data_IF_410161053935
#
_entry.id   IF_410161053935
#
_cell.length_a   1.000
_cell.length_b   1.000
_cell.length_c   1.000
_cell.angle_alpha   90.00
_cell.angle_beta   90.00
_cell.angle_gamma   90.00
#
_symmetry.space_group_name_H-M   'P 1'
#
loop_
_entity.id
_entity.type
_entity.pdbx_description
1 polymer ?
#
# COMPACT_ATOMS: atom_id res chain seq x y z
N UNK A 1 9.09 -58.83 -22.98
CA UNK A 1 10.54 -58.22 -23.23
C UNK A 1 9.90 -56.61 -24.53
N UNK A 2 8.73 -56.46 -24.75
CA UNK A 2 8.34 -55.81 -24.90
C UNK A 2 7.66 -54.66 -24.14
N UNK A 3 7.34 -54.82 -22.70
CA UNK A 3 6.79 -54.12 -21.94
C UNK A 3 7.85 -53.54 -21.11
N UNK A 4 9.47 -53.51 -21.38
CA UNK A 4 10.42 -53.09 -21.02
C UNK A 4 10.96 -51.95 -21.67
N UNK A 5 10.57 -52.52 -22.66
CA UNK A 5 10.82 -51.16 -23.83
C UNK A 5 10.14 -49.75 -23.68
N UNK A 6 9.00 -49.92 -23.42
CA UNK A 6 7.79 -49.04 -23.18
C UNK A 6 7.89 -48.26 -22.07
N UNK A 7 8.34 -49.11 -20.87
CA UNK A 7 8.61 -48.67 -19.88
C UNK A 7 10.21 -47.43 -20.00
N UNK A 8 10.91 -47.98 -20.74
CA UNK A 8 11.91 -47.20 -21.05
C UNK A 8 11.90 -45.88 -21.95
N UNK A 9 10.98 -45.88 -23.05
CA UNK A 9 10.25 -44.88 -23.54
C UNK A 9 9.48 -43.36 -23.27
N UNK A 10 8.87 -44.31 -22.19
CA UNK A 10 7.90 -43.75 -21.22
C UNK A 10 8.60 -43.03 -20.20
N UNK A 11 9.94 -42.94 -19.77
CA UNK A 11 10.78 -42.29 -19.06
C UNK A 11 11.64 -41.85 -19.45
N UNK A 12 12.15 -42.02 -20.43
CA UNK A 12 12.70 -40.75 -21.81
C UNK A 12 11.86 -39.55 -21.91
N UNK A 13 10.63 -40.08 -22.14
CA UNK A 13 9.63 -39.43 -22.34
C UNK A 13 9.26 -38.02 -21.28
N UNK A 14 9.01 -38.42 -20.00
CA UNK A 14 9.10 -37.47 -18.80
C UNK A 14 10.32 -36.76 -18.59
N UNK A 15 11.40 -37.16 -18.49
CA UNK A 15 12.61 -36.41 -18.45
C UNK A 15 12.88 -35.41 -19.43
N UNK A 16 12.51 -35.77 -21.04
CA UNK A 16 12.67 -34.60 -21.80
C UNK A 16 11.51 -33.69 -21.54
N UNK A 17 10.40 -34.07 -21.38
CA UNK A 17 9.52 -32.97 -20.91
C UNK A 17 9.72 -31.97 -19.81
N UNK A 18 10.03 -32.88 -18.29
CA UNK A 18 10.44 -31.71 -17.96
C UNK A 18 11.59 -30.97 -17.60
N UNK A 19 12.92 -31.43 -18.27
CA UNK A 19 13.80 -30.37 -19.11
C UNK A 19 13.68 -29.35 -19.74
N UNK A 20 12.57 -29.76 -20.88
CA UNK A 20 11.64 -28.79 -21.81
C UNK A 20 11.11 -27.69 -21.00
N UNK A 21 10.35 -28.06 -20.08
CA UNK A 21 9.27 -27.34 -19.00
C UNK A 21 10.42 -26.29 -18.64
N UNK A 22 10.98 -26.75 -17.75
CA UNK A 22 12.38 -26.34 -16.63
C UNK A 22 13.42 -25.53 -17.59
N UNK A 23 13.64 -25.64 -18.54
CA UNK A 23 14.00 -24.86 -19.63
C UNK A 23 13.29 -23.55 -19.93
N UNK A 24 12.26 -23.62 -20.67
CA UNK A 24 11.31 -22.80 -20.96
C UNK A 24 11.28 -22.26 -19.83
N UNK A 25 10.60 -22.29 -18.46
CA UNK A 25 10.42 -21.52 -17.38
C UNK A 25 11.99 -21.13 -16.80
N UNK A 26 13.02 -21.36 -16.64
CA UNK A 26 13.79 -21.06 -16.42
C UNK A 26 14.57 -20.02 -17.36
N UNK A 27 14.39 -20.00 -18.38
CA UNK A 27 14.76 -18.96 -19.45
C UNK A 27 14.23 -17.33 -19.02
N UNK A 28 15.45 -16.80 -17.91
CA UNK A 28 14.79 -15.10 -17.59
C UNK A 28 14.92 -14.41 -18.97
N UNK A 29 13.84 -13.96 -19.41
CA UNK A 29 13.73 -12.57 -20.24
C UNK A 29 15.18 -12.20 -20.66
N UNK A 30 15.57 -12.46 -22.17
CA UNK A 30 16.67 -11.48 -22.95
C UNK A 30 16.15 -10.13 -22.47
N UNK A 31 16.78 -9.35 -21.08
CA UNK A 31 16.41 -7.99 -21.40
C UNK A 31 16.69 -7.25 -22.90
N UNK A 32 15.94 -6.47 -23.43
CA UNK A 32 16.13 -6.01 -24.16
C UNK A 32 16.98 -4.77 -24.34
N UNK A 33 17.54 -4.63 -25.37
CA UNK A 33 18.85 -3.27 -25.40
C UNK A 33 17.78 -2.33 -24.88
N UNK A 34 16.54 -2.00 -25.11
CA UNK A 34 15.65 -0.63 -24.87
C UNK A 34 15.25 -0.97 -23.21
N UNK A 35 14.88 -2.35 -22.90
CA UNK A 35 15.17 -2.06 -21.28
C UNK A 35 15.99 -1.93 -20.34
N UNK A 36 17.20 -2.14 -20.79
CA UNK A 36 19.37 -1.78 -20.50
C UNK A 36 18.61 -0.29 -19.93
N UNK A 37 18.72 0.36 -21.97
CA UNK A 37 18.44 1.62 -21.53
C UNK A 37 17.62 2.46 -20.71
N UNK A 38 16.77 2.12 -20.26
CA UNK A 38 15.41 2.10 -19.38
C UNK A 38 15.89 2.23 -18.33
N UNK A 39 16.65 1.11 -17.75
CA UNK A 39 17.10 0.95 -16.48
C UNK A 39 18.66 1.89 -15.89
N UNK A 40 19.30 2.24 -17.22
CA UNK A 40 20.44 3.23 -16.87
C UNK A 40 20.25 4.38 -16.84
N UNK A 41 19.15 4.95 -16.97
CA UNK A 41 18.37 6.27 -17.01
C UNK A 41 17.43 6.52 -15.74
N UNK A 42 17.27 5.33 -15.66
CA UNK A 42 15.63 5.00 -14.24
C UNK A 42 16.27 5.51 -13.11
N UNK A 43 15.60 6.73 -11.89
CA UNK A 43 15.86 7.22 -10.33
C UNK A 43 14.43 6.88 -9.58
N UNK A 44 14.74 6.54 -8.68
CA UNK A 44 13.31 6.26 -8.05
C UNK A 44 13.00 7.73 -7.18
N UNK A 45 11.93 8.42 -7.04
CA UNK A 45 11.71 9.41 -6.27
C UNK A 45 10.75 9.16 -5.44
N UNK A 46 10.61 9.20 -4.09
CA UNK A 46 9.60 9.17 -3.19
C UNK A 46 8.30 10.42 -3.49
N UNK A 47 7.00 9.71 -3.53
CA UNK A 47 6.31 11.18 -3.57
C UNK A 47 5.98 11.51 -2.26
N UNK A 48 4.69 12.13 -2.09
CA UNK A 48 4.50 12.56 -0.69
C UNK A 48 2.78 11.65 -0.60
N UNK A 49 2.88 11.56 0.78
CA UNK A 49 1.15 11.47 1.63
C UNK A 49 0.80 12.24 0.92
N UNK A 50 -0.57 11.87 -0.21
CA UNK A 50 -1.44 13.13 -0.51
C UNK A 50 -3.18 12.50 0.37
N UNK A 51 -3.66 13.36 0.78
CA UNK A 51 -5.43 13.17 1.10
C UNK A 51 -6.23 13.68 0.49
N UNK A 52 -6.81 12.94 -0.41
CA UNK A 52 -7.70 13.28 -1.35
C UNK A 52 -9.33 12.84 -0.99
N UNK A 53 -10.43 14.23 -1.04
CA UNK A 53 -11.71 14.01 -0.61
C UNK A 53 -12.14 12.83 -1.92
N UNK A 54 -13.06 12.14 -1.53
CA UNK A 54 -13.85 11.22 -2.10
C UNK A 54 -14.90 12.10 -2.00
N UNK A 55 -15.50 12.85 -3.35
CA UNK A 55 -17.00 13.12 -3.68
C UNK A 55 -18.01 12.26 -4.27
N UNK A 56 -19.42 12.76 -3.36
CA UNK A 56 -20.42 11.94 -4.03
C UNK A 56 -21.79 12.64 -3.83
N UNK A 57 -22.53 12.43 -5.13
CA UNK A 57 -23.97 13.21 -4.85
C UNK A 57 -23.48 14.89 -3.76
N UNK A 58 -22.67 15.60 -4.29
CA UNK A 58 -22.53 16.85 -3.84
C UNK A 58 -21.78 16.90 -2.81
N UNK A 59 -21.34 16.11 -1.81
CA UNK A 59 -20.59 15.92 -0.72
C UNK A 59 -19.50 15.16 -0.16
N UNK A 60 -19.02 14.86 0.66
CA UNK A 60 -17.77 14.60 1.31
C UNK A 60 -18.07 12.79 1.73
N UNK A 61 -17.57 11.73 1.31
CA UNK A 61 -18.36 10.77 1.84
C UNK A 61 -17.23 10.01 2.67
N UNK A 62 -15.55 10.76 2.13
CA UNK A 62 -14.54 9.81 2.70
C UNK A 62 -12.98 10.57 2.75
N UNK A 63 -12.28 9.94 2.65
CA UNK A 63 -10.95 10.46 2.56
C UNK A 63 -9.67 9.29 1.76
N UNK A 64 -9.41 9.77 0.85
CA UNK A 64 -8.17 8.37 0.35
C UNK A 64 -7.08 8.73 0.77
N UNK A 65 -6.29 8.13 1.47
CA UNK A 65 -4.89 8.52 1.70
C UNK A 65 -4.35 7.79 1.05
N UNK A 66 -2.80 8.59 -0.15
CA UNK A 66 -2.63 7.30 -0.48
C UNK A 66 -1.51 8.37 -0.47
N UNK A 67 0.30 7.21 -0.71
CA UNK A 67 1.57 7.68 -0.82
C UNK A 67 2.13 6.94 -1.84
N UNK A 68 2.20 7.46 -3.22
CA UNK A 68 2.80 6.75 -4.44
C UNK A 68 4.70 7.23 -4.93
N UNK A 69 5.47 6.25 -5.24
CA UNK A 69 6.75 6.83 -5.58
C UNK A 69 6.53 6.46 -6.56
N UNK A 70 7.96 6.87 -7.76
CA UNK A 70 8.18 6.59 -8.80
C UNK A 70 9.42 6.17 -9.24
N UNK A 71 8.95 5.44 -10.25
CA UNK A 71 10.44 5.12 -11.12
C UNK A 71 10.19 6.09 -12.55
N UNK A 72 10.87 7.09 -12.69
CA UNK A 72 11.33 8.35 -13.67
C UNK A 72 12.76 8.19 -14.62
N UNK A 73 12.46 8.56 -15.92
CA UNK A 73 13.71 8.86 -16.21
C UNK A 73 14.38 10.02 -15.84
N UNK A 74 15.55 10.24 -15.35
CA UNK A 74 16.16 11.10 -14.54
C UNK A 74 16.85 12.28 -15.10
N UNK A 75 16.83 11.84 -16.66
CA UNK A 75 17.24 13.24 -17.82
C UNK A 75 15.81 14.07 -18.22
N UNK A 76 14.50 13.36 -18.18
CA UNK A 76 14.08 14.21 -18.69
C UNK A 76 13.10 15.05 -17.43
N UNK A 77 13.29 14.49 -16.52
CA UNK A 77 12.71 15.25 -14.86
C UNK A 77 13.54 16.33 -14.80
N UNK A 78 15.15 16.39 -15.30
CA UNK A 78 15.51 17.78 -15.04
C UNK A 78 15.08 19.10 -16.11
N UNK A 79 14.67 18.45 -17.41
CA UNK A 79 14.42 19.59 -18.04
C UNK A 79 12.83 19.85 -18.02
N UNK A 80 12.31 19.52 -16.94
CA UNK A 80 10.45 19.50 -16.62
C UNK A 80 10.56 21.36 -16.34
N UNK A 81 9.67 21.96 -16.55
CA UNK A 81 9.53 23.47 -17.03
C UNK A 81 8.86 23.84 -15.02
N UNK A 82 8.45 22.92 -14.43
CA UNK A 82 7.83 22.97 -13.27
C UNK A 82 8.46 21.35 -12.51
N UNK A 83 8.62 21.85 -11.27
CA UNK A 83 9.49 20.46 -10.27
C UNK A 83 8.81 19.57 -10.30
N UNK A 84 9.03 18.25 -10.65
CA UNK A 84 8.19 16.88 -10.79
C UNK A 84 7.18 16.66 -9.28
N UNK A 85 7.81 16.91 -8.71
CA UNK A 85 6.43 17.17 -7.34
C UNK A 85 5.46 17.89 -7.29
N UNK A 86 5.33 19.22 -7.54
CA UNK A 86 4.35 19.64 -8.20
C UNK A 86 3.50 19.29 -8.71
N UNK A 87 4.34 19.07 -10.48
CA UNK A 87 3.32 18.58 -11.54
C UNK A 87 2.57 16.94 -10.95
N UNK A 88 3.37 15.95 -10.03
CA UNK A 88 2.97 14.72 -9.89
C UNK A 88 1.82 14.94 -9.17
N UNK A 89 1.50 16.27 -7.92
CA UNK A 89 0.80 16.07 -7.36
C UNK A 89 -0.43 17.18 -7.38
N UNK A 90 -0.11 17.83 -8.27
CA UNK A 90 -1.47 18.78 -9.27
C UNK A 90 -2.12 17.56 -10.02
N UNK A 91 -1.99 16.65 -11.21
CA UNK A 91 -2.20 15.72 -12.01
C UNK A 91 -2.60 14.91 -11.05
N UNK A 92 -2.22 13.94 -9.66
CA UNK A 92 -3.03 13.39 -9.16
C UNK A 92 -4.01 13.70 -8.59
N UNK A 93 -4.31 15.20 -8.41
CA UNK A 93 -5.69 15.70 -7.71
C UNK A 93 -6.76 15.44 -9.35
N UNK A 94 -6.25 15.58 -10.34
CA UNK A 94 -6.93 15.74 -11.11
C UNK A 94 -7.35 14.62 -11.38
N UNK A 95 -6.82 13.53 -11.66
CA UNK A 95 -6.94 12.26 -12.07
C UNK A 95 -7.70 11.42 -10.75
N UNK A 96 -7.55 11.71 -9.30
CA UNK A 96 -8.37 10.99 -8.19
C UNK A 96 -9.49 12.02 -8.25
N UNK A 97 -9.53 12.93 -8.10
CA UNK A 97 -10.89 14.19 -7.58
C UNK A 97 -11.87 14.17 -9.24
N UNK A 98 -10.93 14.43 -10.38
CA UNK A 98 -11.61 14.71 -11.59
C UNK A 98 -12.43 13.98 -12.17
N UNK A 99 -11.13 12.67 -12.30
CA UNK A 99 -11.86 11.64 -12.78
C UNK A 99 -12.55 9.90 -11.90
N UNK A 100 -13.16 10.94 -10.94
CA UNK A 100 -13.55 9.71 -9.70
C UNK A 100 -12.93 8.46 -9.83
N UNK A 101 -11.89 8.17 -9.88
CA UNK A 101 -11.08 7.01 -10.22
C UNK A 101 -10.96 5.84 -8.77
N UNK A 102 -11.56 6.66 -7.49
CA UNK A 102 -11.80 6.12 -6.50
C UNK A 102 -13.40 6.45 -6.12
N UNK A 103 -14.11 5.38 -6.60
CA UNK A 103 -15.55 4.74 -6.39
C UNK A 103 -15.71 3.36 -4.88
N UNK A 104 -16.15 3.93 -3.79
CA UNK A 104 -16.06 3.27 -2.52
C UNK A 104 -17.30 2.25 -2.75
N UNK A 105 -18.52 2.50 -3.69
CA UNK A 105 -19.43 1.42 -3.79
C UNK A 105 -19.09 0.18 -3.72
N UNK A 106 -18.08 -0.36 -4.55
CA UNK A 106 -17.70 -1.14 -5.68
C UNK A 106 -16.22 -1.80 -5.22
N UNK A 107 -16.22 -1.49 -3.30
CA UNK A 107 -15.17 -2.41 -2.52
C UNK A 107 -15.07 -3.36 -2.43
N UNK A 108 -15.18 -4.05 -3.10
CA UNK A 108 -15.50 -6.04 -3.31
C UNK A 108 -14.02 -6.08 -3.97
N UNK A 109 -13.58 -5.36 -4.47
CA UNK A 109 -11.74 -5.39 -5.03
C UNK A 109 -11.98 -4.17 -6.00
N UNK A 110 -10.57 -3.69 -5.21
CA UNK A 110 -9.83 -2.62 -5.89
C UNK A 110 -9.12 -3.06 -7.18
N UNK A 111 -8.99 -2.73 -7.95
CA UNK A 111 -7.79 -3.05 -9.07
C UNK A 111 -6.80 -2.19 -9.14
N UNK A 112 -5.39 -2.73 -8.17
CA UNK A 112 -4.80 -1.96 -8.12
C UNK A 112 -3.61 -1.84 -9.31
N UNK A 113 -3.48 -2.78 -10.13
CA UNK A 113 -2.97 -2.75 -11.42
C UNK A 113 -3.40 -1.97 -12.43
N UNK A 114 -4.99 -1.45 -12.35
CA UNK A 114 -5.57 -0.36 -13.21
C UNK A 114 -5.20 0.44 -12.76
N UNK A 115 -5.51 0.88 -11.44
CA UNK A 115 -4.90 2.40 -10.91
C UNK A 115 -3.81 2.28 -11.05
N UNK A 116 -2.51 1.88 -10.94
CA UNK A 116 -1.18 2.29 -11.43
C UNK A 116 -0.84 2.48 -12.80
N UNK A 117 -1.66 1.76 -13.72
CA UNK A 117 -1.86 2.10 -14.61
C UNK A 117 -2.45 3.33 -15.45
N UNK A 118 -3.84 3.43 -14.67
CA UNK A 118 -4.24 4.98 -15.25
C UNK A 118 -3.66 5.83 -14.62
N UNK A 119 -3.26 5.87 -13.52
CA UNK A 119 -1.85 7.16 -12.66
C UNK A 119 -0.77 7.50 -13.93
N UNK A 120 -0.07 6.14 -13.80
CA UNK A 120 1.19 6.16 -14.85
C UNK A 120 0.85 7.24 -16.38
N UNK A 121 -0.60 6.63 -17.15
CA UNK A 121 -0.95 7.22 -18.41
C UNK A 121 -1.44 9.09 -17.77
N UNK A 122 -1.77 8.83 -16.86
CA UNK A 122 -2.22 10.81 -16.25
C UNK A 122 -0.99 11.20 -16.01
N UNK A 123 -0.18 10.81 -15.22
CA UNK A 123 1.33 11.81 -15.36
C UNK A 123 2.04 12.23 -16.30
N UNK A 124 2.12 10.85 -17.29
CA UNK A 124 2.84 11.09 -18.68
C UNK A 124 1.97 12.10 -19.42
N UNK A 125 0.48 11.86 -19.50
CA UNK A 125 0.07 12.87 -20.46
C UNK A 125 -0.23 14.40 -19.88
N UNK A 126 -0.04 14.86 -18.60
CA UNK A 126 0.42 16.14 -17.99
C UNK A 126 2.10 16.59 -18.60
N UNK A 127 2.97 15.25 -18.06
CA UNK A 127 4.43 16.02 -18.75
C UNK A 127 4.62 16.07 -20.01
N UNK A 128 3.29 15.56 -21.01
CA UNK A 128 3.33 15.54 -22.28
C UNK A 128 5.00 14.66 -23.09
N UNK A 129 5.70 14.03 -21.65
CA UNK A 129 6.58 12.81 -22.52
C UNK A 129 6.65 11.83 -21.42
N UNK A 130 7.05 10.78 -21.66
CA UNK A 130 6.87 9.30 -20.94
C UNK A 130 8.11 9.53 -20.30
N UNK A 131 7.69 10.05 -18.92
CA UNK A 131 8.89 10.76 -17.58
C UNK A 131 8.50 9.83 -16.38
N UNK A 132 7.16 9.09 -16.20
CA UNK A 132 7.08 8.05 -15.10
C UNK A 132 7.23 6.61 -16.05
N UNK A 133 7.93 5.83 -15.82
CA UNK A 133 8.51 4.46 -15.90
C UNK A 133 7.65 3.51 -15.06
N UNK A 134 7.13 3.63 -14.35
CA UNK A 134 6.50 2.63 -13.03
C UNK A 134 6.00 3.52 -12.03
N UNK A 135 4.62 3.09 -11.27
CA UNK A 135 3.93 3.62 -10.13
C UNK A 135 4.01 2.75 -9.40
N UNK A 136 4.59 3.25 -8.21
CA UNK A 136 4.36 2.34 -7.07
C UNK A 136 3.69 2.85 -5.86
N UNK A 137 3.17 1.76 -4.92
CA UNK A 137 2.36 2.39 -4.02
C UNK A 137 2.90 2.03 -2.44
N UNK A 138 2.89 2.94 -2.24
CA UNK A 138 3.69 2.55 -0.47
C UNK A 138 2.72 2.81 0.08
N UNK A 139 1.45 3.50 0.35
CA UNK A 139 0.49 3.44 1.31
C UNK A 139 -0.68 3.48 0.47
N UNK A 140 -2.32 2.60 0.81
CA UNK A 140 -3.12 2.94 0.46
C UNK A 140 -4.13 2.57 1.33
N UNK A 141 -5.22 3.63 2.08
CA UNK A 141 -5.97 3.95 2.54
C UNK A 141 -7.23 4.13 2.32
N UNK A 142 -8.40 4.32 3.56
CA UNK A 142 -9.82 4.82 2.55
C UNK A 142 -10.02 4.94 4.37
N UNK A 143 -10.67 6.11 4.68
CA UNK A 143 -11.26 6.54 5.71
C UNK A 143 -12.87 6.97 5.62
N UNK A 144 -13.75 6.29 5.86
CA UNK A 144 -15.11 6.63 5.80
C UNK A 144 -15.01 8.38 6.33
N UNK A 145 -16.21 8.97 6.39
CA UNK A 145 -16.68 9.77 6.90
C UNK A 145 -17.31 9.82 8.92
N UNK A 146 -17.34 8.35 8.98
CA UNK A 146 -17.82 7.98 9.77
C UNK A 146 -16.29 7.39 10.94
N UNK A 147 -15.37 6.70 10.04
CA UNK A 147 -14.02 6.37 10.78
C UNK A 147 -13.39 7.73 10.85
N UNK A 148 -13.30 8.98 10.07
CA UNK A 148 -13.07 10.22 10.46
C UNK A 148 -13.52 10.52 11.80
N UNK A 149 -14.63 10.70 11.60
CA UNK A 149 -15.46 11.49 13.25
C UNK A 149 -15.31 10.39 14.49
N UNK A 150 -15.05 9.36 14.36
CA UNK A 150 -14.59 8.01 15.43
C UNK A 150 -13.10 8.79 15.46
N UNK A 151 -12.41 8.59 14.71
CA UNK A 151 -10.88 9.26 15.21
C UNK A 151 -10.92 10.59 15.55
N UNK A 152 -11.34 11.68 15.63
CA UNK A 152 -11.64 12.76 16.07
C UNK A 152 -11.97 12.81 17.21
N UNK A 153 -13.18 12.33 17.28
CA UNK A 153 -13.87 12.08 18.84
C UNK A 153 -13.43 11.09 19.69
N UNK A 154 -12.15 10.68 19.67
CA UNK A 154 -11.71 9.71 20.64
C UNK A 154 -11.01 9.90 21.50
N UNK A 155 -11.18 11.25 21.79
CA UNK A 155 -10.54 11.96 22.97
C UNK A 155 -11.87 12.40 24.10
N UNK A 156 -12.99 12.19 23.60
CA UNK A 156 -14.30 12.48 23.86
C UNK A 156 -15.14 11.36 24.73
N UNK A 157 -14.29 9.77 24.14
CA UNK A 157 -14.96 8.63 25.08
C UNK A 157 -14.46 8.63 26.14
N UNK A 158 -15.53 9.05 27.13
CA UNK A 158 -15.06 9.22 28.68
C UNK A 158 -14.67 7.46 28.98
N UNK A 159 -13.50 7.49 29.05
CA UNK A 159 -12.88 6.09 29.37
C UNK A 159 -13.91 5.77 30.70
N UNK A 160 -14.07 4.47 30.27
CA UNK A 160 -14.84 3.63 31.01
C UNK A 160 -13.78 3.90 32.52
N UNK A 161 -14.75 4.64 33.87
CA UNK A 161 -14.01 4.80 34.87
C UNK A 161 -13.27 3.65 35.56
N UNK A 162 -12.59 3.61 35.67
CA UNK A 162 -11.59 2.45 36.56
C UNK A 162 -12.79 1.91 37.51
N UNK A 163 -13.17 0.25 37.14
CA UNK A 163 -14.12 -0.07 38.07
C UNK A 163 -12.99 -0.73 38.86
N UNK A 164 -13.36 -0.78 40.24
CA UNK A 164 -12.20 -1.24 41.40
C UNK A 164 -12.50 -3.14 41.40
N UNK A 165 -11.50 -3.57 40.81
CA UNK A 165 -12.10 -5.06 41.17
C UNK A 165 -12.29 -5.57 42.30
N UNK A 166 -13.12 -6.38 41.87
CA UNK A 166 -13.94 -7.30 43.24
C UNK A 166 -13.83 -8.68 43.28
N UNK A 167 -13.60 -8.84 44.76
CA UNK A 167 -13.24 -10.39 44.82
C UNK A 167 -14.53 -11.12 44.62
N UNK A 168 -14.30 -12.65 45.03
CA UNK A 168 -15.49 -13.03 45.20
C UNK A 168 -16.27 -12.99 46.48
N UNK A 169 -15.54 -12.18 47.63
CA UNK A 169 -16.09 -11.93 48.86
C UNK A 169 -16.69 -10.54 48.44
N UNK A 170 -17.01 -9.76 47.87
CA UNK A 170 -17.05 -8.38 47.37
C UNK A 170 -16.29 -7.30 48.42
N UNK A 171 -14.92 -7.61 48.20
CA UNK A 171 -13.98 -6.74 49.02
C UNK A 171 -13.29 -5.75 47.49
N UNK A 172 -13.43 -4.88 47.16
CA UNK A 172 -12.73 -4.11 46.32
C UNK A 172 -11.44 -4.12 46.76
N UNK A 173 -10.27 -4.34 46.01
CA UNK A 173 -9.05 -4.38 45.46
C UNK A 173 -8.79 -3.04 46.14
N UNK A 174 -8.98 -2.33 47.34
CA UNK A 174 -7.74 -1.60 48.29
C UNK A 174 -6.28 -1.39 47.80
N UNK A 175 -5.52 -0.02 47.00
CA UNK A 175 -4.62 0.04 47.11
C UNK A 175 -3.50 0.29 48.46
N UNK A 176 -3.64 -0.89 49.25
CA UNK A 176 -2.66 -0.84 50.17
C UNK A 176 -1.34 -1.35 49.89
N UNK A 177 -0.13 -0.38 50.07
CA UNK A 177 0.93 -1.10 49.29
C UNK A 177 1.44 -1.93 50.36
N UNK A 178 2.29 -3.31 50.90
CA UNK A 178 2.24 -3.85 51.60
C UNK A 178 3.42 -2.97 52.34
N UNK A 179 3.08 -2.85 53.62
CA UNK A 179 4.41 -2.34 54.60
C UNK A 179 4.54 -0.63 54.88
N UNK A 180 3.00 0.01 54.40
CA UNK A 180 3.13 1.57 55.11
C UNK A 180 2.73 1.11 56.40
N UNK A 181 2.24 0.20 56.92
CA UNK A 181 1.92 0.29 58.01
C UNK A 181 2.23 -0.21 59.31
N UNK A 182 4.03 -0.66 58.82
CA UNK A 182 4.91 -0.81 59.43
C UNK A 182 6.02 0.61 59.47
N UNK A 183 5.55 1.22 58.36
CA UNK A 183 6.76 2.47 58.51
C UNK A 183 5.94 3.42 59.12
N UNK A 184 4.28 3.39 59.56
CA UNK A 184 3.97 4.14 60.68
C UNK A 184 4.24 3.98 62.16
N UNK A 185 4.32 2.68 62.34
CA UNK A 185 4.12 2.38 63.78
C UNK A 185 5.96 2.43 64.43
N UNK A 186 7.00 2.66 63.28
CA UNK A 186 8.66 2.52 63.51
C UNK A 186 8.71 4.07 63.79
N UNK A 187 8.04 5.25 64.03
CA UNK A 187 8.14 6.32 64.39
C UNK A 187 7.51 7.05 65.91
N UNK A 188 8.20 6.44 66.53
CA UNK A 188 7.93 7.18 67.78
C UNK A 188 9.40 6.48 68.67
#
# INVERSE_FOLDING_TARGET
>A
MIKLLLTGVWVAGITLGSVYVSMRHASAPVESSEEQARLAVQEYVPGELITVPVLRDGGVQGYFLTKLSFAVDKTKVKTLPVPLKETVTNALFDILVGKQLINVEDSKSFDLANFKSVVKAGLNEEMKDEVIFEVLVEQLEYLSKADVARVANRETRKQPQPVAIVDRNGNTAHDVIPGAAEKAAAGH
#
